data_IF_640394125350
#
_entry.id   IF_640394125350
#
_cell.length_a   1.000
_cell.length_b   1.000
_cell.length_c   1.000
_cell.angle_alpha   90.00
_cell.angle_beta   90.00
_cell.angle_gamma   90.00
#
_symmetry.space_group_name_H-M   'P 1'
#
loop_
_entity.id
_entity.type
_entity.pdbx_description
1 polymer ?
#
# COMPACT_ATOMS: atom_id res chain seq x y z
N UNK A 1 -20.42 17.56 -2.06
CA UNK A 1 -19.86 16.43 -1.50
C UNK A 1 -19.95 16.90 -0.06
N UNK A 2 -20.44 15.85 0.59
CA UNK A 2 -20.50 15.92 2.07
C UNK A 2 -18.41 15.87 3.03
N UNK A 3 -18.49 16.37 4.10
CA UNK A 3 -17.40 15.68 4.59
C UNK A 3 -17.01 14.30 4.62
N UNK A 4 -16.10 13.80 4.65
CA UNK A 4 -15.59 12.42 4.53
C UNK A 4 -14.28 12.35 5.80
N UNK A 5 -14.82 11.21 7.00
CA UNK A 5 -13.13 10.98 7.53
C UNK A 5 -12.50 10.33 6.98
N UNK A 6 -11.03 10.67 6.37
CA UNK A 6 -10.25 10.27 5.30
C UNK A 6 -8.82 9.94 6.07
N UNK A 7 -8.72 10.62 7.35
CA UNK A 7 -7.11 9.92 8.07
C UNK A 7 -7.45 10.98 9.98
N UNK A 8 -6.73 10.09 10.50
CA UNK A 8 -7.05 10.85 12.05
C UNK A 8 -4.82 11.29 11.94
N UNK A 9 -4.95 12.32 12.61
CA UNK A 9 -3.50 12.39 13.36
C UNK A 9 -3.67 12.93 14.43
N UNK A 10 -2.54 11.92 15.02
CA UNK A 10 -2.43 11.57 16.77
C UNK A 10 -0.87 12.84 16.81
N UNK A 11 -0.84 14.35 17.60
CA UNK A 11 0.55 14.53 17.22
C UNK A 11 0.89 14.45 19.45
N UNK A 12 2.25 14.12 19.31
CA UNK A 12 3.06 13.61 20.37
C UNK A 12 3.91 15.03 20.91
N UNK A 13 4.79 15.30 22.16
CA UNK A 13 5.49 15.85 22.59
C UNK A 13 6.65 14.91 21.60
N UNK A 14 7.92 15.56 21.43
CA UNK A 14 9.04 15.59 20.52
C UNK A 14 10.19 14.38 21.26
N UNK A 15 9.67 13.99 22.67
CA UNK A 15 10.23 12.87 23.48
C UNK A 15 9.83 11.81 23.23
N UNK A 16 8.57 11.81 22.85
CA UNK A 16 7.73 10.18 22.82
C UNK A 16 8.24 9.59 21.31
N UNK A 17 8.38 8.51 21.39
CA UNK A 17 8.61 7.27 20.20
C UNK A 17 7.61 7.28 19.51
N UNK A 18 7.28 7.47 18.11
CA UNK A 18 6.06 7.06 17.93
C UNK A 18 5.50 5.89 16.97
N UNK A 19 6.46 4.50 16.68
CA UNK A 19 6.34 3.42 16.58
C UNK A 19 4.82 3.29 17.38
N UNK A 20 4.92 2.99 18.77
CA UNK A 20 4.04 2.24 19.44
C UNK A 20 2.81 3.18 19.41
N UNK A 21 2.59 4.95 19.56
CA UNK A 21 1.50 5.45 19.73
C UNK A 21 0.85 4.85 18.09
N UNK A 22 0.77 4.77 17.29
CA UNK A 22 0.58 4.61 15.91
C UNK A 22 -0.02 3.09 15.74
N UNK A 23 0.46 1.93 16.36
CA UNK A 23 -0.24 0.77 16.98
C UNK A 23 -1.32 0.53 17.32
N UNK A 24 -0.74 1.51 18.70
CA UNK A 24 -1.81 1.37 19.90
C UNK A 24 -2.99 2.92 19.81
N UNK A 25 -2.82 3.93 19.85
CA UNK A 25 -3.67 4.34 20.06
C UNK A 25 -4.45 5.10 18.85
N UNK A 26 -3.85 5.49 17.42
CA UNK A 26 -4.54 5.70 16.55
C UNK A 26 -5.60 4.71 15.76
N UNK A 27 -4.85 3.20 16.13
CA UNK A 27 -5.76 2.36 15.52
C UNK A 27 -7.03 2.39 16.39
N UNK A 28 -7.58 2.42 17.63
CA UNK A 28 -8.03 2.72 18.82
C UNK A 28 -9.05 3.77 18.01
N UNK A 29 -8.56 4.90 18.08
CA UNK A 29 -9.69 5.81 17.33
C UNK A 29 -9.68 5.87 16.23
N UNK A 30 -9.13 5.26 15.35
CA UNK A 30 -9.73 4.42 13.94
C UNK A 30 -11.12 4.05 14.24
N UNK A 31 -11.19 2.93 14.95
CA UNK A 31 -12.31 1.90 15.42
C UNK A 31 -13.42 2.95 16.65
N UNK A 32 -12.92 3.53 17.12
CA UNK A 32 -14.03 4.26 17.86
C UNK A 32 -14.61 5.52 18.04
N UNK A 33 -14.81 5.07 16.35
CA UNK A 33 -15.46 6.64 15.54
C UNK A 33 -17.18 6.62 16.70
N UNK A 34 -17.47 8.01 17.08
CA UNK A 34 -18.93 7.64 17.61
C UNK A 34 -20.42 7.86 16.68
N UNK A 35 -21.13 7.21 17.33
CA UNK A 35 -22.77 7.23 16.32
C UNK A 35 -22.79 9.01 15.80
N UNK A 36 -22.65 9.69 16.84
CA UNK A 36 -22.74 10.89 16.03
C UNK A 36 -21.99 11.57 14.88
N UNK A 37 -20.59 10.97 14.70
CA UNK A 37 -20.20 11.04 13.27
C UNK A 37 -20.37 9.97 12.12
N UNK A 38 -20.86 8.90 12.52
CA UNK A 38 -21.28 8.30 11.47
C UNK A 38 -21.17 8.49 10.10
N UNK A 39 -22.06 9.37 9.76
CA UNK A 39 -22.28 10.18 8.57
C UNK A 39 -21.03 10.60 7.67
N UNK A 40 -19.97 10.72 8.56
CA UNK A 40 -18.73 11.27 7.88
C UNK A 40 -17.47 9.71 7.27
N UNK A 41 -18.39 9.05 8.18
CA UNK A 41 -17.83 7.55 7.56
C UNK A 41 -17.74 7.22 6.22
N UNK A 42 -16.81 6.66 5.81
CA UNK A 42 -16.88 6.01 4.05
C UNK A 42 -17.24 4.72 3.95
N UNK A 43 -16.82 3.94 4.64
CA UNK A 43 -16.89 2.53 5.23
C UNK A 43 -16.39 1.75 6.05
N UNK A 44 -16.37 0.56 6.75
CA UNK A 44 -15.50 -0.35 7.42
C UNK A 44 -14.46 -1.19 6.78
N UNK A 45 -12.95 -0.80 7.10
CA UNK A 45 -11.92 -1.32 7.01
C UNK A 45 -11.74 -2.54 7.74
N UNK A 46 -12.45 -3.79 8.24
CA UNK A 46 -12.18 -4.84 8.70
C UNK A 46 -12.56 -4.44 10.63
N UNK A 47 -13.44 -3.63 11.26
CA UNK A 47 -13.50 -2.96 12.35
C UNK A 47 -12.70 -1.73 12.10
N UNK A 48 -12.24 -0.66 11.18
CA UNK A 48 -11.65 0.42 11.33
C UNK A 48 -12.34 1.10 10.13
N UNK A 49 -13.07 2.24 10.99
CA UNK A 49 -14.06 3.15 10.58
C UNK A 49 -13.43 4.43 9.65
N UNK A 50 -11.92 4.68 9.71
CA UNK A 50 -10.88 5.32 9.04
C UNK A 50 -9.69 4.69 8.44
N UNK A 51 -9.48 5.02 7.45
CA UNK A 51 -8.49 4.52 6.10
C UNK A 51 -6.96 4.96 6.61
N UNK A 52 -6.41 5.60 7.04
CA UNK A 52 -5.65 6.22 7.18
C UNK A 52 -5.35 6.91 8.24
N UNK A 53 -4.06 6.51 9.04
CA UNK A 53 -4.28 7.10 10.35
C UNK A 53 -2.37 7.54 10.33
N UNK A 54 -2.48 8.62 11.29
CA UNK A 54 -0.79 9.30 10.92
C UNK A 54 -0.24 9.58 12.79
N UNK A 55 1.07 9.49 13.02
CA UNK A 55 1.07 10.15 14.02
C UNK A 55 2.65 11.03 14.02
N UNK A 56 2.56 11.75 14.92
CA UNK A 56 4.06 13.24 14.89
C UNK A 56 4.13 13.56 15.78
N UNK A 57 5.62 13.62 16.00
CA UNK A 57 5.86 14.13 17.08
C UNK A 57 7.31 15.45 17.03
N UNK A 58 6.50 16.19 15.89
CA UNK A 58 7.14 17.32 14.69
C UNK A 58 9.06 16.89 14.57
N UNK A 59 9.85 15.78 15.10
CA UNK A 59 11.18 15.44 14.50
C UNK A 59 10.88 15.59 13.39
N UNK A 60 12.49 15.73 12.53
CA UNK A 60 12.61 15.30 11.14
C UNK A 60 12.86 13.79 10.69
N UNK A 61 12.88 13.77 9.59
CA UNK A 61 13.00 12.03 9.28
C UNK A 61 14.50 11.94 8.82
N UNK A 62 14.74 10.64 9.71
CA UNK A 62 16.33 10.46 10.22
C UNK A 62 16.37 8.79 9.31
N UNK A 63 17.42 8.93 7.82
CA UNK A 63 17.21 8.05 7.35
C UNK A 63 18.23 6.91 8.00
N UNK A 64 19.10 6.97 9.08
CA UNK A 64 19.78 6.32 9.68
C UNK A 64 19.32 5.51 10.79
N UNK A 65 18.22 5.98 11.28
CA UNK A 65 17.43 5.70 12.49
C UNK A 65 16.15 6.29 12.27
N UNK A 66 15.42 5.35 11.21
CA UNK A 66 13.92 5.62 10.95
C UNK A 66 13.04 5.59 12.20
N UNK A 67 12.84 4.95 13.04
CA UNK A 67 12.08 4.79 14.83
C UNK A 67 12.41 5.93 15.24
N UNK A 68 13.23 6.82 14.93
CA UNK A 68 13.13 8.09 16.02
C UNK A 68 12.53 9.15 14.48
N UNK A 69 12.36 8.61 13.33
CA UNK A 69 11.46 9.52 12.93
C UNK A 69 10.05 10.32 13.74
N UNK A 70 10.13 11.50 12.88
CA UNK A 70 8.61 11.95 13.27
C UNK A 70 7.30 11.98 12.55
N UNK A 71 7.18 12.12 11.93
CA UNK A 71 6.01 11.18 10.85
C UNK A 71 6.11 9.91 10.47
N UNK A 72 4.91 9.32 10.66
CA UNK A 72 4.49 7.99 10.47
C UNK A 72 3.36 7.84 10.21
N UNK A 73 2.83 6.75 9.03
CA UNK A 73 1.74 6.25 8.86
C UNK A 73 1.25 5.08 8.68
N UNK A 74 -0.40 4.69 8.82
CA UNK A 74 -0.50 3.44 8.38
C UNK A 74 -1.93 3.14 7.70
N UNK A 75 -1.99 3.01 6.60
CA UNK A 75 -2.96 2.14 5.74
C UNK A 75 -3.57 1.13 6.48
N UNK A 76 -4.63 1.43 6.81
CA UNK A 76 -5.74 0.24 7.92
C UNK A 76 -6.85 -0.20 6.84
N UNK A 77 -6.53 -0.16 5.56
CA UNK A 77 -7.49 -0.96 4.53
C UNK A 77 -6.74 -2.37 4.56
N UNK A 78 -5.54 -2.45 4.67
CA UNK A 78 -4.88 -3.86 4.79
C UNK A 78 -4.66 -4.19 5.52
N UNK A 79 -4.63 -5.40 6.26
CA UNK A 79 -4.02 -5.63 7.92
C UNK A 79 -2.93 -6.36 7.58
N UNK A 80 -2.30 -6.53 6.52
CA UNK A 80 -0.87 -6.78 6.25
C UNK A 80 -0.18 -5.61 6.14
N UNK A 81 -0.46 -4.46 6.21
CA UNK A 81 0.35 -2.92 6.24
C UNK A 81 0.78 -3.38 7.71
N UNK A 82 2.04 -2.41 7.45
CA UNK A 82 2.90 -2.49 8.59
C UNK A 82 2.94 -0.57 8.50
N UNK A 83 3.26 0.35 9.79
CA UNK A 83 3.63 1.63 10.02
C UNK A 83 4.72 1.82 9.13
N UNK A 84 5.27 2.71 8.78
CA UNK A 84 6.33 3.37 8.03
C UNK A 84 6.35 4.91 8.27
N UNK A 85 7.82 5.44 8.51
CA UNK A 85 8.25 6.21 8.62
C UNK A 85 8.32 7.09 7.64
N UNK A 86 7.69 8.65 7.48
CA UNK A 86 7.16 9.46 6.07
C UNK A 86 8.25 10.24 6.33
N UNK A 87 9.01 11.23 5.06
CA UNK A 87 10.10 12.06 4.80
C UNK A 87 9.33 13.69 4.96
N UNK A 88 7.90 13.75 4.60
CA UNK A 88 7.05 14.68 4.78
C UNK A 88 5.36 14.06 4.71
N UNK A 89 4.77 15.14 4.75
CA UNK A 89 3.03 14.68 4.27
C UNK A 89 2.94 14.65 2.94
N UNK A 90 1.64 13.44 3.06
CA UNK A 90 1.25 13.13 1.91
C UNK A 90 0.78 14.91 1.71
N UNK A 91 -0.03 15.09 0.38
CA UNK A 91 -0.97 15.98 0.01
C UNK A 91 -2.03 15.75 -0.03
N UNK A 92 -3.50 16.43 -0.10
CA UNK A 92 -4.92 16.41 0.60
C UNK A 92 -5.01 15.10 -1.00
N UNK A 93 -4.76 15.66 -2.53
CA UNK A 93 -4.92 15.13 -3.63
C UNK A 93 -3.89 13.62 -3.73
N UNK A 94 -2.95 13.49 -3.30
CA UNK A 94 -2.03 12.14 -3.27
C UNK A 94 -2.95 11.12 -1.89
N UNK A 95 -3.72 11.44 -0.76
CA UNK A 95 -4.50 11.06 -0.02
C UNK A 95 -5.92 10.06 -0.67
N UNK A 96 -6.62 11.60 -1.61
CA UNK A 96 -7.47 11.16 -2.15
C UNK A 96 -7.21 10.27 -3.13
N UNK A 97 -6.07 9.88 -4.18
CA UNK A 97 -5.47 9.02 -5.24
C UNK A 97 -5.22 7.75 -4.65
N UNK A 98 -5.00 7.50 -2.70
CA UNK A 98 -4.32 6.78 -2.81
C UNK A 98 -6.02 5.49 -1.95
N UNK A 99 -6.81 6.63 -1.34
CA UNK A 99 -8.11 6.43 -1.14
C UNK A 99 -9.42 5.45 -2.23
N UNK A 100 -8.74 6.64 -3.48
CA UNK A 100 -9.68 5.68 -4.73
C UNK A 100 -8.71 4.73 -4.56
N UNK A 101 -7.99 4.10 -4.91
CA UNK A 101 -7.09 2.41 -4.91
C UNK A 101 -7.59 1.53 -4.18
N UNK A 102 -8.82 0.61 -5.18
CA UNK A 102 -9.78 -0.06 -4.78
C UNK A 102 -8.54 -1.39 -4.70
N UNK A 103 -7.31 -2.04 -3.92
CA UNK A 103 -6.98 -3.26 -3.96
C UNK A 103 -7.37 -4.53 -4.56
N UNK A 104 -8.96 -4.44 -3.80
CA UNK A 104 -9.50 -5.85 -4.31
C UNK A 104 -9.68 -5.81 -5.53
N UNK A 105 -10.40 -4.83 -6.26
CA UNK A 105 -10.66 -4.75 -7.54
C UNK A 105 -9.36 -5.13 -8.42
N UNK A 106 -8.18 -4.30 -8.26
CA UNK A 106 -7.30 -4.39 -8.88
C UNK A 106 -6.36 -6.19 -8.87
N UNK A 107 -6.29 -6.31 -7.83
CA UNK A 107 -6.20 -7.76 -7.58
C UNK A 107 -6.87 -8.82 -8.51
N UNK A 108 -8.22 -8.25 -8.49
CA UNK A 108 -9.57 -9.29 -9.70
C UNK A 108 -8.94 -8.82 -10.96
N UNK A 109 -8.73 -7.54 -11.36
CA UNK A 109 -7.98 -7.20 -12.81
C UNK A 109 -6.84 -8.10 -13.09
N UNK A 110 -6.00 -8.51 -11.88
CA UNK A 110 -4.68 -8.68 -12.66
C UNK A 110 -4.90 -10.44 -12.74
N UNK A 111 -5.56 -10.84 -11.77
CA UNK A 111 -5.82 -12.30 -12.21
C UNK A 111 -6.63 -12.52 -13.36
N UNK A 112 -7.48 -12.01 -13.77
CA UNK A 112 -8.50 -11.88 -14.82
C UNK A 112 -7.73 -11.58 -16.36
N UNK A 113 -7.11 -10.65 -15.77
CA UNK A 113 -5.89 -10.19 -17.15
C UNK A 113 -5.21 -10.90 -18.25
N UNK A 114 -5.23 -11.82 -19.01
CA UNK A 114 -4.53 -13.09 -20.16
C UNK A 114 -3.36 -12.44 -19.92
N UNK A 115 -2.35 -13.47 -20.04
CA UNK A 115 -0.60 -13.59 -20.70
C UNK A 115 -0.62 -13.29 -22.24
N UNK A 116 -1.19 -13.26 -22.82
CA UNK A 116 -1.20 -13.27 -24.54
C UNK A 116 -0.61 -12.48 -24.86
N UNK A 117 -0.81 -10.78 -24.48
CA UNK A 117 0.29 -10.13 -24.91
C UNK A 117 1.26 -9.73 -24.49
N UNK A 118 1.45 -10.62 -23.40
CA UNK A 118 2.90 -10.61 -23.17
C UNK A 118 4.08 -11.59 -23.99
N UNK A 119 3.22 -12.37 -24.37
CA UNK A 119 3.23 -13.55 -25.91
C UNK A 119 3.93 -13.25 -26.88
N UNK A 120 3.32 -11.97 -27.61
CA UNK A 120 3.20 -11.37 -28.79
C UNK A 120 4.84 -10.88 -29.12
N UNK A 121 4.70 -11.70 -30.08
CA UNK A 121 6.83 -11.67 -31.11
C UNK A 121 6.71 -9.65 -31.36
N UNK A 122 5.50 -9.37 -31.62
CA UNK A 122 5.58 -7.48 -31.86
C UNK A 122 6.00 -6.66 -30.45
N UNK A 123 5.61 -7.36 -29.15
CA UNK A 123 5.49 -6.52 -27.75
C UNK A 123 6.92 -7.32 -27.53
N UNK A 124 6.59 -7.46 -26.09
CA UNK A 124 7.72 -8.67 -25.26
C UNK A 124 8.16 -9.72 -25.28
N UNK A 125 7.52 -10.01 -26.14
CA UNK A 125 7.66 -11.84 -26.55
C UNK A 125 8.37 -12.62 -25.12
N UNK A 126 7.52 -12.74 -24.37
CA UNK A 126 8.70 -13.59 -23.01
C UNK A 126 7.68 -14.89 -23.37
N UNK A 127 9.04 -15.74 -22.88
CA UNK A 127 8.87 -17.04 -22.88
C UNK A 127 8.47 -17.73 -21.70
N UNK A 128 7.70 -18.78 -21.84
CA UNK A 128 6.68 -19.51 -21.12
C UNK A 128 7.18 -19.16 -19.65
N UNK A 129 8.80 -19.37 -19.30
CA UNK A 129 9.39 -19.18 -18.26
C UNK A 129 9.43 -18.19 -17.23
N UNK A 130 9.25 -16.97 -18.12
CA UNK A 130 8.85 -15.96 -17.99
C UNK A 130 7.93 -15.32 -17.44
N UNK A 131 6.86 -15.97 -18.34
CA UNK A 131 5.54 -15.78 -17.77
C UNK A 131 5.39 -16.64 -16.23
N UNK A 132 5.62 -17.64 -16.45
CA UNK A 132 5.52 -18.30 -14.88
C UNK A 132 6.40 -17.86 -13.66
N UNK A 133 7.09 -17.00 -14.13
CA UNK A 133 8.04 -16.54 -12.86
C UNK A 133 6.83 -14.84 -12.44
N UNK A 134 6.40 -14.51 -13.25
CA UNK A 134 5.19 -13.12 -13.25
C UNK A 134 3.99 -13.89 -12.53
N UNK A 135 3.65 -15.00 -12.92
CA UNK A 135 1.89 -15.37 -12.49
C UNK A 135 2.51 -15.50 -10.76
N UNK A 136 3.38 -16.18 -10.20
CA UNK A 136 4.12 -16.23 -9.18
C UNK A 136 4.11 -15.40 -8.39
N UNK A 137 4.46 -14.02 -8.87
CA UNK A 137 4.97 -12.88 -8.34
C UNK A 137 3.82 -12.06 -7.57
N UNK A 138 2.87 -12.55 -8.58
CA UNK A 138 1.29 -11.80 -8.95
C UNK A 138 0.73 -12.60 -7.59
N UNK A 139 0.71 -13.80 -7.84
CA UNK A 139 -0.11 -14.81 -7.26
C UNK A 139 0.36 -13.96 -5.42
N UNK A 140 1.66 -14.22 -5.21
CA UNK A 140 2.41 -13.71 -3.75
C UNK A 140 2.19 -13.09 -3.50
N UNK A 141 1.62 -11.49 -4.31
CA UNK A 141 1.23 -10.08 -4.27
C UNK A 141 -0.56 -10.47 -3.52
N UNK A 142 -1.26 -11.05 -4.62
CA UNK A 142 -2.16 -11.03 -3.97
C UNK A 142 -3.05 -12.12 -2.97
N UNK A 143 -1.87 -12.98 -2.57
CA UNK A 143 -1.66 -13.18 -1.07
C UNK A 143 -1.13 -12.54 0.02
N UNK A 144 -1.03 -11.36 -0.14
CA UNK A 144 -0.37 -10.62 0.65
C UNK A 144 0.64 -10.30 0.97
N UNK A 145 1.81 -11.17 0.68
CA UNK A 145 3.02 -11.00 0.27
C UNK A 145 3.69 -9.43 0.23
N UNK A 146 4.28 -9.17 1.45
CA UNK A 146 5.16 -7.71 0.80
C UNK A 146 6.44 -7.65 0.00
N UNK A 147 7.16 -9.07 0.12
CA UNK A 147 8.16 -9.15 -0.94
C UNK A 147 8.26 -10.85 -1.65
N UNK A 148 8.83 -10.45 -2.70
CA UNK A 148 9.07 -11.97 -3.14
C UNK A 148 10.75 -12.18 -3.52
N UNK A 149 11.00 -13.24 -3.79
CA UNK A 149 12.49 -13.00 -4.44
C UNK A 149 12.32 -13.80 -5.94
N UNK A 150 12.75 -13.73 -7.45
CA UNK A 150 12.42 -14.60 -7.94
C UNK A 150 13.70 -14.71 -8.74
N UNK A 151 14.23 -16.18 -8.48
CA UNK A 151 15.84 -16.38 -9.13
C UNK A 151 16.02 -16.44 -10.95
N UNK A 152 16.40 -15.87 -11.08
CA UNK A 152 16.66 -16.37 -13.07
C UNK A 152 18.02 -15.83 -13.09
N UNK A 153 18.49 -17.37 -13.84
CA UNK A 153 20.15 -16.85 -14.71
C UNK A 153 20.57 -16.20 -14.99
N UNK A 154 22.07 -15.66 -14.97
CA UNK A 154 22.12 -14.74 -16.64
C UNK A 154 21.95 -15.04 -17.85
N UNK A 155 21.07 -13.96 -18.42
CA UNK A 155 21.08 -14.32 -19.87
C UNK A 155 19.76 -14.75 -20.02
N UNK A 156 18.88 -15.09 -18.92
CA UNK A 156 17.31 -15.53 -19.08
C UNK A 156 16.66 -14.66 -19.14
N UNK A 157 16.72 -12.91 -19.79
CA UNK A 157 15.77 -11.73 -20.26
C UNK A 157 15.26 -11.16 -18.75
N UNK A 158 15.88 -10.96 -17.55
CA UNK A 158 15.24 -10.87 -16.45
C UNK A 158 14.67 -9.38 -16.52
N UNK A 159 15.50 -7.95 -16.99
CA UNK A 159 14.84 -6.78 -17.45
C UNK A 159 13.61 -6.60 -18.15
N UNK A 160 13.48 -7.79 -18.99
CA UNK A 160 12.09 -8.26 -20.06
C UNK A 160 10.77 -8.82 -19.22
N UNK A 161 11.60 -9.76 -17.54
CA UNK A 161 10.13 -10.32 -17.01
C UNK A 161 9.65 -9.12 -16.25
N UNK A 162 10.48 -8.58 -15.60
CA UNK A 162 10.55 -6.92 -14.76
C UNK A 162 9.54 -5.85 -15.61
N UNK A 163 9.84 -5.66 -16.92
CA UNK A 163 8.86 -4.87 -17.69
C UNK A 163 7.67 -5.62 -18.09
N UNK A 164 7.80 -6.73 -18.48
CA UNK A 164 5.74 -7.23 -18.30
C UNK A 164 4.76 -7.66 -17.27
N UNK A 165 5.91 -7.23 -15.91
CA UNK A 165 5.07 -7.36 -14.52
C UNK A 165 5.29 -5.67 -14.13
N UNK A 166 5.74 -4.88 -14.24
CA UNK A 166 4.84 -3.61 -14.64
C UNK A 166 4.02 -3.48 -15.03
N UNK A 167 4.14 -3.40 -16.98
CA UNK A 167 3.24 -3.35 -17.96
C UNK A 167 1.90 -3.96 -16.93
N UNK A 168 1.91 -5.39 -16.33
CA UNK A 168 0.58 -5.81 -15.78
C UNK A 168 0.00 -4.94 -14.54
N UNK A 169 0.95 -4.40 -13.63
CA UNK A 169 0.32 -4.04 -12.51
C UNK A 169 0.15 -2.45 -12.69
N UNK A 170 0.77 -2.11 -13.95
CA UNK A 170 -0.13 -0.66 -14.36
C UNK A 170 -1.47 -0.53 -14.72
N UNK A 171 -1.80 -1.85 -15.75
CA UNK A 171 -2.92 -2.43 -16.06
C UNK A 171 -4.00 -2.74 -15.40
N UNK A 172 -3.79 -3.20 -13.91
CA UNK A 172 -4.70 -3.97 -13.04
C UNK A 172 -5.03 -2.46 -12.26
N UNK A 173 -4.01 -1.46 -11.85
CA UNK A 173 -4.89 -0.23 -11.07
C UNK A 173 -5.25 1.09 -11.58
#
# INVERSE_FOLDING_TARGET
MGLKLVAIIEAKKASIDIPSVIDYQCKDYARMIKSEHSDYVIKDWNGYKVPFVFATNGRKYLKQIELKSGIWFLDLRDGANTPKALQGWFSPDGLMEMLDKDIASANQTLQNTPYDLLRDPDGLNLREYQIRAIEAAENAIIDGKKTALLSMATGTGKTRTILGMIYRFIKSN
#
